data_IF_932575882540
#
_entry.id   IF_932575882540
#
_cell.length_a   1.000
_cell.length_b   1.000
_cell.length_c   1.000
_cell.angle_alpha   90.00
_cell.angle_beta   90.00
_cell.angle_gamma   90.00
#
_symmetry.space_group_name_H-M   'P 1'
#
loop_
_entity.id
_entity.type
_entity.pdbx_description
1 polymer ?
#
# COMPACT_ATOMS: atom_id res chain seq x y z
N UNK A 1 -3.74 19.87 9.95
CA UNK A 1 -3.07 18.95 10.09
C UNK A 1 -3.13 17.28 8.99
N UNK A 2 -2.57 17.25 8.84
CA UNK A 2 -2.28 15.89 7.82
C UNK A 2 -1.42 15.08 8.40
N UNK A 3 -2.03 13.47 8.41
CA UNK A 3 -1.09 12.63 8.47
C UNK A 3 -1.24 11.33 7.54
N UNK A 4 0.43 11.18 7.09
CA UNK A 4 0.21 10.29 5.98
C UNK A 4 0.78 9.05 7.00
N UNK A 5 -0.25 7.90 6.32
CA UNK A 5 -0.18 6.28 6.75
C UNK A 5 -0.12 5.43 5.51
N UNK A 6 1.15 4.55 5.77
CA UNK A 6 1.18 4.19 4.24
C UNK A 6 0.74 2.37 4.93
N UNK A 7 -0.09 1.89 3.29
CA UNK A 7 -0.37 0.56 3.61
C UNK A 7 0.23 -0.18 2.56
N UNK A 8 1.45 -0.70 2.79
CA UNK A 8 2.04 -1.75 2.42
C UNK A 8 1.86 -3.04 1.61
N UNK A 9 0.15 -3.15 1.19
CA UNK A 9 -0.56 -4.04 0.71
C UNK A 9 -0.45 -4.38 -0.82
N UNK A 10 -0.61 -5.31 -1.32
CA UNK A 10 -0.86 -5.74 -2.95
C UNK A 10 -1.28 -7.20 -3.60
N UNK A 11 -1.91 -7.82 -2.35
CA UNK A 11 -2.86 -9.00 -2.56
C UNK A 11 -4.58 -8.61 -2.96
N UNK A 12 -4.44 -7.48 -3.71
CA UNK A 12 -5.88 -7.32 -4.20
C UNK A 12 -5.99 -7.62 -5.83
N UNK A 13 -4.85 -7.90 -6.45
CA UNK A 13 -4.35 -7.79 -7.97
C UNK A 13 -3.89 -8.99 -8.20
N UNK A 14 -3.90 -9.24 -9.64
CA UNK A 14 -2.96 -10.57 -10.25
C UNK A 14 -1.61 -9.99 -10.26
N UNK A 15 -0.89 -8.86 -9.90
CA UNK A 15 0.56 -8.16 -9.90
C UNK A 15 0.91 -7.27 -8.70
N UNK A 16 2.11 -8.60 -8.40
CA UNK A 16 2.66 -7.59 -6.67
C UNK A 16 3.29 -6.27 -7.23
N UNK A 17 3.21 -5.86 -6.39
CA UNK A 17 3.92 -4.86 -6.83
C UNK A 17 3.45 -3.06 -6.08
N UNK A 18 2.25 -3.54 -5.78
CA UNK A 18 1.52 -2.55 -5.47
C UNK A 18 1.87 -1.69 -3.86
N UNK A 19 2.27 -3.19 -3.54
CA UNK A 19 2.89 -2.68 -1.74
C UNK A 19 4.17 -1.78 -1.40
N UNK A 20 4.81 -1.57 -2.65
CA UNK A 20 5.82 -0.54 -2.82
C UNK A 20 5.65 1.28 -2.91
N UNK A 21 4.30 1.29 -3.35
CA UNK A 21 3.44 2.81 -3.60
C UNK A 21 3.79 3.69 -2.29
N UNK A 22 3.39 3.61 -1.24
CA UNK A 22 3.91 3.98 0.00
C UNK A 22 5.07 4.28 0.46
N UNK A 23 6.12 3.42 0.46
CA UNK A 23 7.86 3.73 0.00
C UNK A 23 8.09 4.90 -1.04
N UNK A 24 7.65 4.58 -2.52
CA UNK A 24 7.77 5.43 -3.51
C UNK A 24 7.60 6.84 -3.39
N UNK A 25 6.33 6.80 -2.44
CA UNK A 25 5.52 7.95 -2.48
C UNK A 25 6.11 8.91 -1.67
N UNK A 26 6.89 8.43 -0.55
CA UNK A 26 7.85 8.91 0.55
C UNK A 26 9.51 9.42 -0.20
N UNK A 27 9.87 8.96 -1.23
CA UNK A 27 11.06 8.91 -1.79
C UNK A 27 11.03 9.95 -2.54
N UNK A 28 9.54 10.06 -3.40
CA UNK A 28 9.62 11.36 -4.23
C UNK A 28 8.98 12.68 -3.56
N UNK A 29 9.30 12.80 -2.09
CA UNK A 29 9.15 13.88 -1.81
C UNK A 29 7.51 14.69 -1.20
N UNK A 30 6.93 13.66 -1.22
CA UNK A 30 5.20 13.72 -0.65
C UNK A 30 5.35 14.43 0.50
N UNK A 31 6.00 14.48 1.93
CA UNK A 31 5.66 14.75 2.39
C UNK A 31 6.28 16.38 2.77
N UNK A 32 7.59 16.64 2.19
CA UNK A 32 7.87 17.96 1.90
C UNK A 32 7.24 18.88 0.72
N UNK A 33 6.56 18.21 0.01
CA UNK A 33 5.52 19.09 -0.80
C UNK A 33 4.29 19.19 -0.17
N UNK A 34 3.84 18.54 0.71
CA UNK A 34 2.68 18.89 1.45
C UNK A 34 3.37 19.96 2.38
N UNK A 35 4.09 20.24 3.07
CA UNK A 35 4.60 21.03 4.03
C UNK A 35 5.08 22.56 3.15
N UNK A 36 5.22 22.12 2.07
CA UNK A 36 5.95 23.67 0.93
C UNK A 36 4.38 24.40 0.65
N UNK A 37 3.74 23.72 0.50
CA UNK A 37 2.14 24.59 0.84
C UNK A 37 1.31 25.04 1.81
N UNK A 38 2.23 24.49 3.17
CA UNK A 38 1.87 25.17 4.33
C UNK A 38 0.89 24.62 5.40
N UNK A 39 0.81 23.02 4.74
CA UNK A 39 0.39 22.12 5.67
C UNK A 39 1.24 21.64 7.02
N UNK A 40 0.61 21.26 8.00
CA UNK A 40 0.62 21.09 8.96
C UNK A 40 0.68 19.03 8.68
N UNK A 41 2.49 18.48 8.40
CA UNK A 41 2.32 17.25 7.95
C UNK A 41 3.23 16.28 8.68
N UNK A 42 2.72 15.30 9.69
CA UNK A 42 3.52 13.92 10.48
C UNK A 42 3.26 12.62 9.50
N UNK A 43 4.33 12.17 9.15
CA UNK A 43 4.46 11.03 9.16
C UNK A 43 4.61 9.90 9.85
N UNK A 44 3.05 9.07 9.41
CA UNK A 44 3.01 7.66 10.61
C UNK A 44 3.61 6.94 10.37
N UNK A 45 4.41 6.85 9.40
CA UNK A 45 4.67 5.24 8.95
C UNK A 45 4.04 4.35 8.45
N UNK A 46 4.64 3.08 7.96
CA UNK A 46 3.49 1.87 7.31
C UNK A 46 2.61 1.16 8.75
N UNK A 47 1.62 0.86 8.10
CA UNK A 47 0.08 0.25 9.64
C UNK A 47 1.44 -0.99 9.24
N UNK A 48 1.09 -1.87 10.36
CA UNK A 48 2.06 -3.46 10.46
C UNK A 48 0.97 -4.06 9.27
N UNK A 49 1.10 -5.02 8.74
CA UNK A 49 0.66 -6.25 8.05
C UNK A 49 0.92 -7.40 9.20
N UNK A 50 -0.87 -7.93 9.41
CA UNK A 50 -0.57 -8.74 10.25
C UNK A 50 -0.02 -10.15 9.77
N UNK A 51 0.59 -11.40 9.67
CA UNK A 51 0.73 -12.69 8.69
C UNK A 51 -0.05 -12.79 7.88
N UNK A 52 0.41 -12.69 6.42
CA UNK A 52 -0.45 -12.83 5.48
C UNK A 52 0.11 -14.29 4.56
N UNK A 53 -0.07 -15.28 4.90
CA UNK A 53 -0.04 -16.12 3.91
C UNK A 53 -0.59 -16.55 2.39
N UNK A 54 -0.06 -15.85 0.99
CA UNK A 54 -0.64 -16.38 0.15
C UNK A 54 -0.20 -17.63 -0.99
N UNK A 55 -1.11 -18.57 -0.30
CA UNK A 55 -0.90 -20.07 -0.51
C UNK A 55 -2.26 -20.08 -2.12
N UNK A 56 -2.36 -19.17 -2.76
CA UNK A 56 -3.23 -19.00 -3.62
C UNK A 56 -3.21 -18.14 -4.80
N UNK A 57 -2.98 -18.51 -6.34
CA UNK A 57 -3.14 -17.95 -7.37
C UNK A 57 -4.71 -17.75 -7.60
N UNK A 58 -5.20 -16.75 -7.53
CA UNK A 58 -6.47 -16.48 -7.58
C UNK A 58 -7.44 -15.47 -6.25
N UNK A 59 -8.42 -15.20 -6.38
CA UNK A 59 -9.07 -14.59 -5.26
C UNK A 59 -9.35 -15.40 -4.11
N UNK A 60 -8.72 -15.02 -3.16
CA UNK A 60 -9.21 -15.57 -1.76
C UNK A 60 -10.73 -15.41 -1.69
N UNK A 61 -12.14 -17.42 -1.09
CA UNK A 61 -13.06 -17.41 -1.45
C UNK A 61 -13.34 -16.82 -3.21
N UNK A 62 -13.02 -17.23 -4.03
CA UNK A 62 -13.10 -17.02 -5.29
C UNK A 62 -12.48 -18.40 -6.44
N UNK A 63 -12.99 -19.51 -6.62
CA UNK A 63 -12.16 -20.30 -7.68
C UNK A 63 -12.41 -19.67 -9.44
N UNK A 64 -11.05 -20.16 -9.14
CA UNK A 64 -10.46 -19.85 -10.58
C UNK A 64 -11.54 -20.17 -11.90
N UNK A 65 -12.00 -18.64 -12.69
CA UNK A 65 -12.90 -18.98 -13.88
C UNK A 65 -11.90 -19.68 -14.80
N UNK A 66 -10.82 -19.74 -15.20
CA UNK A 66 -10.24 -20.41 -16.04
C UNK A 66 -9.97 -21.75 -16.37
N UNK A 67 -10.64 -22.33 -15.62
CA UNK A 67 -10.11 -24.28 -15.03
C UNK A 67 -11.96 -24.75 -15.64
N UNK A 68 -12.78 -23.74 -16.05
CA UNK A 68 -14.14 -24.19 -16.12
C UNK A 68 -14.50 -23.65 -17.93
#
# INVERSE_FOLDING_TARGET
MVEILGAPFDLCGFRTGSRMGPAALRMAGLAEGLRGIGLDVVDGGDIALGEVTSEVCGLRDFPSLLDL
#
